data_IF_502698773007
#
_entry.id   IF_502698773007
#
_cell.length_a   1.000
_cell.length_b   1.000
_cell.length_c   1.000
_cell.angle_alpha   90.00
_cell.angle_beta   90.00
_cell.angle_gamma   90.00
#
_symmetry.space_group_name_H-M   'P 1'
#
loop_
_entity.id
_entity.type
_entity.pdbx_description
1 polymer ?
#
# COMPACT_ATOMS: atom_id res chain seq x y z
N UNK A 1 20.77 -21.58 13.72
CA UNK A 1 21.67 -20.96 12.77
C UNK A 1 22.16 -22.13 11.83
N UNK A 2 21.95 -22.26 10.47
CA UNK A 2 22.01 -21.48 9.22
C UNK A 2 20.47 -21.74 8.67
N UNK A 3 19.67 -21.16 8.66
CA UNK A 3 18.43 -20.96 7.60
C UNK A 3 17.95 -19.69 7.12
N UNK A 4 18.48 -18.63 7.96
CA UNK A 4 17.97 -17.36 7.85
C UNK A 4 18.27 -16.37 6.80
N UNK A 5 20.25 -16.88 6.48
CA UNK A 5 20.88 -16.44 5.61
C UNK A 5 20.14 -16.78 4.14
N UNK A 6 19.62 -18.16 3.93
CA UNK A 6 19.30 -18.63 2.10
C UNK A 6 18.44 -17.84 1.86
N UNK A 7 17.39 -17.28 2.50
CA UNK A 7 16.27 -16.45 2.33
C UNK A 7 16.61 -15.33 1.79
N UNK A 8 17.63 -14.39 2.53
CA UNK A 8 18.04 -13.28 2.60
C UNK A 8 18.94 -13.06 0.76
N UNK A 9 20.20 -14.27 0.71
CA UNK A 9 20.26 -14.33 -0.32
C UNK A 9 19.57 -15.21 -1.80
N UNK A 10 18.16 -15.77 -1.74
CA UNK A 10 17.77 -15.14 -2.80
C UNK A 10 17.15 -14.18 -3.38
N UNK A 11 16.66 -13.20 -2.63
CA UNK A 11 15.88 -11.74 -2.18
C UNK A 11 16.68 -11.35 -3.52
N UNK A 12 18.14 -11.20 -3.58
CA UNK A 12 19.09 -10.10 -4.24
C UNK A 12 19.11 -11.04 -5.82
N UNK A 13 18.67 -11.98 -6.57
CA UNK A 13 18.21 -12.28 -7.98
C UNK A 13 17.33 -12.22 -8.74
N UNK A 14 16.76 -11.14 -8.37
CA UNK A 14 15.13 -10.84 -9.17
C UNK A 14 15.22 -9.15 -9.73
N UNK A 15 16.28 -8.32 -9.56
CA UNK A 15 16.51 -7.20 -9.96
C UNK A 15 17.49 -7.34 -11.55
N UNK A 16 16.81 -7.66 -12.40
CA UNK A 16 16.88 -5.88 -13.18
C UNK A 16 15.20 -5.96 -13.62
N UNK A 17 14.24 -5.02 -12.51
CA UNK A 17 13.02 -4.54 -13.59
C UNK A 17 14.09 -3.65 -14.27
N UNK A 18 14.26 -3.90 -15.67
CA UNK A 18 14.62 -3.06 -17.01
C UNK A 18 13.45 -2.04 -16.39
N UNK A 19 13.86 -1.24 -16.73
CA UNK A 19 12.67 0.10 -17.16
C UNK A 19 12.04 0.51 -18.07
N UNK A 20 11.11 -0.31 -18.06
CA UNK A 20 9.80 -0.16 -19.05
C UNK A 20 9.52 1.20 -18.49
N UNK A 21 10.07 2.52 -18.82
CA UNK A 21 9.44 3.49 -19.30
C UNK A 21 8.07 3.35 -19.63
N UNK A 22 6.99 3.32 -18.36
CA UNK A 22 5.92 3.57 -18.70
C UNK A 22 5.70 4.81 -19.21
N UNK A 23 5.61 5.05 -20.21
CA UNK A 23 5.55 7.02 -21.30
C UNK A 23 3.85 7.29 -20.59
N UNK A 24 3.94 8.39 -20.15
CA UNK A 24 2.49 9.10 -19.53
C UNK A 24 1.17 8.17 -19.99
N UNK A 25 1.48 7.67 -18.66
CA UNK A 25 0.09 6.18 -19.18
C UNK A 25 -0.59 6.66 -17.34
N UNK A 26 -2.11 7.04 -17.24
CA UNK A 26 -2.72 6.90 -16.22
C UNK A 26 -2.10 5.44 -15.41
N UNK A 27 -1.81 5.13 -15.23
CA UNK A 27 -1.81 3.50 -14.86
C UNK A 27 0.14 3.61 -14.16
N UNK A 28 0.08 3.70 -12.79
CA UNK A 28 0.85 3.56 -11.69
C UNK A 28 1.10 2.06 -11.20
N UNK A 29 2.59 1.08 -10.91
CA UNK A 29 2.41 0.32 -9.71
C UNK A 29 3.37 0.95 -8.66
N UNK A 30 2.81 -0.06 -7.33
CA UNK A 30 3.44 0.18 -6.42
C UNK A 30 4.05 -1.49 -5.66
N UNK A 31 5.29 -1.00 -4.85
CA UNK A 31 5.62 -1.95 -3.86
C UNK A 31 5.76 -1.36 -2.44
N UNK A 32 5.57 -2.30 -1.82
CA UNK A 32 5.79 -1.70 -0.24
C UNK A 32 5.37 -2.51 1.48
N UNK A 33 5.04 -1.73 2.06
CA UNK A 33 5.02 -2.30 3.08
C UNK A 33 3.63 -1.79 4.01
N UNK A 34 2.42 -2.38 4.59
CA UNK A 34 1.38 -1.72 5.06
C UNK A 34 0.15 -1.75 4.32
N UNK A 35 -0.54 -1.24 4.96
CA UNK A 35 -2.42 -2.15 4.40
C UNK A 35 -2.62 -1.16 2.90
N UNK A 36 -2.28 0.05 2.85
CA UNK A 36 -1.58 0.73 1.09
C UNK A 36 -1.60 -0.78 0.19
N UNK A 37 -0.65 -1.78 0.39
CA UNK A 37 0.22 -2.96 0.17
C UNK A 37 -0.92 -4.00 0.11
N UNK A 38 -1.67 -4.41 0.99
CA UNK A 38 -2.28 -5.00 1.17
C UNK A 38 -1.22 -5.98 2.33
N UNK A 39 -0.35 -5.60 2.99
CA UNK A 39 0.69 -6.36 4.06
C UNK A 39 2.08 -6.19 3.44
N UNK A 40 2.80 -7.15 3.21
CA UNK A 40 4.14 -7.17 1.68
C UNK A 40 3.69 -7.41 0.74
N UNK A 41 3.25 -6.42 -0.32
CA UNK A 41 2.87 -6.63 -1.39
C UNK A 41 2.90 -5.31 -2.57
N UNK A 42 1.69 -5.23 -3.10
CA UNK A 42 1.95 -3.99 -3.88
C UNK A 42 0.83 -3.70 -4.32
N UNK A 43 1.08 -2.69 -5.47
CA UNK A 43 -0.63 -2.34 -5.94
C UNK A 43 -0.46 -1.91 -7.60
N UNK A 44 -1.57 -1.82 -7.94
CA UNK A 44 -1.76 -1.18 -9.25
C UNK A 44 -2.72 0.02 -9.16
N UNK A 45 -2.58 1.73 -9.85
CA UNK A 45 -3.38 2.26 -9.66
C UNK A 45 -3.60 2.90 -11.37
N UNK A 46 -5.05 3.42 -10.98
CA UNK A 46 -5.32 4.32 -12.52
C UNK A 46 -5.48 5.44 -12.13
N UNK A 47 -4.62 6.99 -12.41
CA UNK A 47 -5.37 7.93 -12.25
C UNK A 47 -6.26 8.63 -13.20
N UNK A 48 -6.40 9.69 -12.77
CA UNK A 48 -7.78 10.70 -13.55
C UNK A 48 -7.39 12.60 -12.83
N UNK A 49 -6.78 12.91 -13.30
CA UNK A 49 -6.28 14.11 -13.14
C UNK A 49 -6.07 13.84 -11.48
N UNK A 50 -6.60 14.65 -10.49
CA UNK A 50 -6.44 14.94 -9.10
C UNK A 50 -6.31 13.62 -8.50
N UNK A 51 -7.50 12.72 -9.00
CA UNK A 51 -7.52 11.14 -8.20
C UNK A 51 -7.16 10.34 -8.59
N UNK A 52 -7.26 8.84 -7.97
CA UNK A 52 -6.76 7.40 -8.20
C UNK A 52 -7.32 6.59 -7.55
N UNK A 53 -7.36 5.67 -8.52
CA UNK A 53 -8.31 4.53 -7.67
C UNK A 53 -7.27 3.44 -8.02
N UNK A 54 -6.88 2.74 -6.33
CA UNK A 54 -5.94 1.71 -6.49
C UNK A 54 -6.57 0.35 -6.14
N UNK A 55 -5.92 -0.84 -6.73
CA UNK A 55 -5.93 -2.01 -5.89
C UNK A 55 -4.84 -2.89 -5.83
N UNK A 56 -5.23 -3.48 -4.97
CA UNK A 56 -3.85 -3.84 -3.55
C UNK A 56 -3.69 -5.15 -3.27
N UNK A 57 -2.62 -5.90 -3.30
CA UNK A 57 -2.53 -7.35 -3.29
C UNK A 57 -1.38 -7.32 -2.25
N UNK A 58 -1.10 -8.34 -1.32
CA UNK A 58 -0.26 -8.86 -0.57
C UNK A 58 -0.45 -10.29 0.32
N UNK A 59 1.03 -10.10 1.25
CA UNK A 59 1.03 -11.04 2.19
C UNK A 59 0.54 -10.35 3.63
N UNK A 60 -0.29 -10.44 3.99
CA UNK A 60 -0.99 -9.91 5.43
C UNK A 60 -0.03 -10.27 7.02
N UNK A 61 0.09 -11.40 7.12
CA UNK A 61 0.88 -11.91 7.73
C UNK A 61 1.22 -13.59 8.17
N UNK A 62 3.00 -13.39 8.27
CA UNK A 62 3.68 -14.76 8.38
C UNK A 62 3.74 -15.17 9.56
N UNK A 63 3.27 -16.17 9.92
CA UNK A 63 3.76 -16.84 11.02
C UNK A 63 4.35 -18.54 11.12
N UNK A 64 4.80 -19.22 11.75
CA UNK A 64 4.50 -20.50 12.39
C UNK A 64 3.80 -21.45 11.79
N UNK A 65 2.46 -20.76 11.97
CA UNK A 65 1.26 -21.27 11.63
C UNK A 65 0.86 -21.42 10.01
N UNK A 66 1.28 -20.52 9.70
CA UNK A 66 0.53 -20.26 8.43
C UNK A 66 0.91 -19.20 7.80
N UNK A 67 0.69 -18.50 6.53
CA UNK A 67 0.50 -17.63 5.51
C UNK A 67 -0.96 -16.62 5.47
N UNK A 68 -1.08 -15.81 5.44
CA UNK A 68 -2.69 -14.68 4.71
C UNK A 68 -2.13 -13.91 4.01
N UNK A 69 -3.08 -13.52 2.88
CA UNK A 69 -3.11 -12.75 1.90
C UNK A 69 -4.59 -12.04 1.97
N UNK A 70 -4.21 -10.57 1.52
CA UNK A 70 -4.96 -9.58 1.17
C UNK A 70 -5.00 -9.07 0.29
N UNK A 71 -6.28 -8.27 -0.04
CA UNK A 71 -6.47 -7.90 -0.98
C UNK A 71 -7.17 -6.60 -0.46
N UNK A 72 -7.05 -5.38 -1.33
CA UNK A 72 -7.44 -4.03 -0.91
C UNK A 72 -7.74 -2.73 -2.05
N UNK A 73 -8.78 -1.95 -1.90
CA UNK A 73 -9.19 -0.77 -2.89
C UNK A 73 -9.20 0.24 -2.19
N UNK A 74 -8.46 1.33 -3.24
CA UNK A 74 -8.04 2.68 -2.27
C UNK A 74 -8.54 3.30 -3.38
N UNK A 75 -8.96 4.92 -2.71
CA UNK A 75 -9.51 5.99 -3.89
C UNK A 75 -8.53 7.01 -3.16
N UNK A 76 -7.59 7.92 -4.14
CA UNK A 76 -7.10 9.02 -3.26
C UNK A 76 -7.31 10.71 -4.01
N UNK A 77 -7.12 11.50 -3.66
CA UNK A 77 -7.39 12.89 -4.21
C UNK A 77 -6.32 13.57 -3.79
N UNK A 78 -5.13 14.29 -4.80
CA UNK A 78 -4.21 15.71 -4.00
C UNK A 78 -4.78 17.06 -3.74
N UNK A 79 -6.15 17.25 -4.43
CA UNK A 79 -6.53 18.12 -4.20
C UNK A 79 -7.03 18.99 -3.06
N UNK A 80 -7.33 18.01 -1.70
CA UNK A 80 -8.24 18.48 -1.03
C UNK A 80 -7.61 19.10 0.81
N UNK A 81 -6.10 19.01 0.52
CA UNK A 81 -4.84 19.63 1.19
C UNK A 81 -4.60 20.85 0.37
N UNK A 82 -4.88 22.31 1.06
CA UNK A 82 -4.09 23.31 0.52
C UNK A 82 -2.73 23.00 -0.26
N UNK A 83 -2.55 23.41 -1.61
CA UNK A 83 -1.47 23.11 -2.01
C UNK A 83 -0.55 24.01 -1.81
N UNK A 84 0.68 23.95 -0.37
CA UNK A 84 1.63 24.61 -0.52
C UNK A 84 2.02 25.53 -2.17
N UNK A 85 2.02 26.69 -2.27
CA UNK A 85 2.54 26.47 -3.83
C UNK A 85 3.94 25.90 -4.02
N UNK A 86 4.56 25.30 -3.27
CA UNK A 86 5.76 24.68 -3.55
C UNK A 86 6.16 23.33 -3.60
N UNK A 87 4.75 22.38 -3.51
CA UNK A 87 4.62 20.91 -3.35
C UNK A 87 3.20 20.70 -3.93
N UNK A 88 2.98 21.31 -4.91
CA UNK A 88 1.57 20.65 -5.80
C UNK A 88 1.96 19.25 -5.86
N UNK A 89 0.44 18.65 -5.39
CA UNK A 89 0.67 16.83 -6.25
C UNK A 89 1.12 15.72 -5.35
N UNK A 90 2.02 16.41 -4.06
CA UNK A 90 2.40 15.33 -3.55
C UNK A 90 1.78 14.98 -2.00
N UNK A 91 1.15 15.55 -1.80
CA UNK A 91 0.17 15.52 -0.92
C UNK A 91 -2.00 14.38 -0.94
N UNK A 92 -1.60 13.38 -0.77
CA UNK A 92 -3.26 13.02 -0.71
C UNK A 92 -4.12 12.18 0.49
N UNK A 93 -5.28 13.07 0.29
CA UNK A 93 -6.54 12.28 1.25
C UNK A 93 -7.09 11.35 0.31
N UNK A 94 -7.18 10.00 0.92
CA UNK A 94 -8.26 8.98 0.58
C UNK A 94 -9.08 8.41 1.19
N UNK A 95 -9.55 7.25 0.95
CA UNK A 95 -10.02 5.70 1.90
C UNK A 95 -9.57 4.92 1.30
N UNK A 96 -9.26 3.74 1.93
CA UNK A 96 -8.85 2.31 1.98
C UNK A 96 -10.03 1.53 2.18
N UNK A 97 -10.26 0.37 1.64
CA UNK A 97 -11.03 -0.83 2.15
C UNK A 97 -10.27 -1.91 1.44
N UNK A 98 -10.48 -2.77 2.62
CA UNK A 98 -9.55 -4.13 2.12
C UNK A 98 -9.23 -5.15 3.34
N UNK A 99 -8.54 -5.81 3.19
CA UNK A 99 -7.71 -7.02 4.08
C UNK A 99 -6.85 -5.74 5.36
N UNK A 100 -7.50 -5.38 6.79
CA UNK A 100 -6.69 -4.46 7.65
C UNK A 100 -6.19 -5.74 9.01
N UNK A 101 -5.90 -6.92 8.48
CA UNK A 101 -5.40 -7.72 9.65
C UNK A 101 -5.89 -9.48 9.33
N UNK A 102 -5.44 -10.22 10.52
CA UNK A 102 -5.82 -11.28 10.64
C UNK A 102 -6.33 -11.39 11.64
N UNK A 103 -7.51 -13.03 12.19
CA UNK A 103 -7.43 -13.04 13.76
C UNK A 103 -6.44 -14.65 14.09
N UNK A 104 -5.44 -13.86 14.94
CA UNK A 104 -4.50 -15.19 15.55
C UNK A 104 -4.74 -16.04 15.84
N UNK A 105 -6.22 -16.97 16.17
CA UNK A 105 -6.70 -18.23 16.38
C UNK A 105 -7.04 -18.36 15.30
N UNK A 106 -7.17 -18.15 14.17
CA UNK A 106 -7.91 -18.73 13.16
C UNK A 106 -7.70 -18.57 11.90
N UNK A 107 -6.50 -17.67 11.73
CA UNK A 107 -6.01 -16.90 10.28
C UNK A 107 -6.80 -16.51 9.50
N UNK A 108 -8.06 -16.07 10.21
CA UNK A 108 -9.39 -15.56 9.02
C UNK A 108 -9.09 -13.88 8.68
N UNK A 109 -8.89 -13.51 7.71
CA UNK A 109 -8.85 -12.21 7.28
C UNK A 109 -9.96 -11.50 7.51
N UNK A 110 -9.21 -10.44 8.42
CA UNK A 110 -10.20 -8.97 9.14
C UNK A 110 -10.53 -8.07 7.58
N UNK A 111 -11.21 -7.67 7.09
CA UNK A 111 -12.08 -6.89 6.31
C UNK A 111 -12.39 -5.36 7.18
N UNK A 112 -11.79 -4.49 6.39
CA UNK A 112 -12.57 -3.21 7.11
C UNK A 112 -11.79 -1.90 6.03
N UNK A 113 -11.98 -0.85 6.44
CA UNK A 113 -11.05 0.78 5.63
C UNK A 113 -11.72 1.74 6.90
N UNK A 114 -11.27 2.91 6.12
CA UNK A 114 -11.03 3.73 6.88
C UNK A 114 -10.52 5.38 5.78
N UNK A 115 -10.37 6.24 6.50
CA UNK A 115 -9.37 7.63 5.24
C UNK A 115 -7.84 6.98 5.84
N UNK A 116 -7.00 7.65 4.48
CA UNK A 116 -5.76 7.19 4.72
C UNK A 116 -5.36 8.61 4.25
N UNK A 117 -4.41 9.05 4.72
CA UNK A 117 -3.16 9.91 3.84
C UNK A 117 -2.04 9.67 3.19
N UNK A 118 -1.36 10.16 2.21
CA UNK A 118 -0.95 9.77 1.89
C UNK A 118 0.90 10.49 0.82
N UNK A 119 1.89 10.81 1.35
CA UNK A 119 3.10 11.90 0.79
C UNK A 119 3.85 11.19 -0.30
N UNK A 120 3.56 11.48 -1.32
CA UNK A 120 4.96 11.22 -2.05
C UNK A 120 5.68 12.23 -2.62
N UNK A 121 6.93 11.75 -2.84
CA UNK A 121 8.19 12.41 -2.55
C UNK A 121 8.64 12.69 -4.04
N UNK A 122 8.09 12.76 -5.46
CA UNK A 122 7.65 13.39 -6.57
C UNK A 122 6.84 13.78 -7.17
N UNK A 123 5.62 13.38 -6.37
CA UNK A 123 4.15 13.73 -6.95
C UNK A 123 3.37 12.62 -7.37
N UNK A 124 2.20 12.19 -7.12
CA UNK A 124 1.32 11.32 -6.91
C UNK A 124 1.10 10.29 -8.70
N UNK A 125 1.59 11.01 -9.25
CA UNK A 125 1.85 10.36 -10.87
C UNK A 125 3.28 9.40 -11.65
N UNK A 126 4.12 10.43 -10.42
CA UNK A 126 5.43 10.21 -10.61
C UNK A 126 6.11 8.84 -10.01
N UNK A 127 7.14 8.54 -10.28
CA UNK A 127 8.26 7.12 -9.82
C UNK A 127 8.51 7.87 -8.66
N UNK A 128 8.53 7.50 -7.22
CA UNK A 128 9.34 8.49 -5.98
C UNK A 128 8.74 7.24 -4.65
N UNK A 129 9.21 7.12 -3.60
CA UNK A 129 8.56 7.23 -2.47
C UNK A 129 7.56 7.37 -1.95
N UNK A 130 6.59 6.48 -1.18
CA UNK A 130 5.20 6.63 -1.08
C UNK A 130 5.42 5.87 0.61
N UNK A 131 4.95 7.16 0.98
CA UNK A 131 4.42 7.50 2.81
C UNK A 131 2.87 7.55 3.33
N UNK A 132 2.34 6.46 3.93
CA UNK A 132 1.36 6.41 3.73
C UNK A 132 1.11 6.30 5.37
N UNK A 133 -0.56 7.30 5.96
CA UNK A 133 -0.95 6.88 7.21
C UNK A 133 -2.68 6.95 6.98
N UNK A 134 -2.95 5.87 7.65
CA UNK A 134 -4.62 5.46 7.97
C UNK A 134 -4.91 5.09 8.85
N UNK A 135 -6.32 6.17 9.46
CA UNK A 135 -6.99 5.17 10.56
C UNK A 135 -7.93 4.51 10.19
N UNK A 136 -8.26 3.31 10.39
CA UNK A 136 -8.93 2.12 9.80
C UNK A 136 -9.78 1.51 10.74
N UNK A 137 -11.30 0.98 10.68
CA UNK A 137 -12.17 0.38 11.53
C UNK A 137 -12.59 -0.92 10.78
N UNK A 138 -12.38 -1.88 11.60
CA UNK A 138 -12.98 -3.31 10.93
C UNK A 138 -14.32 -3.38 11.32
N UNK A 139 -14.97 -4.34 10.41
CA UNK A 139 -16.40 -4.59 9.83
C UNK A 139 -16.08 -6.21 10.94
N UNK A 140 -16.56 -6.52 11.63
CA UNK A 140 -15.82 -8.11 12.84
C UNK A 140 -16.99 -8.01 14.23
N UNK A 141 -16.70 -8.75 14.71
CA UNK A 141 -17.06 -9.27 16.12
C UNK A 141 -16.27 -8.09 17.59
N UNK A 142 -15.60 -7.99 16.84
CA UNK A 142 -14.46 -7.15 17.77
C UNK A 142 -14.30 -5.94 16.76
N UNK A 143 -15.02 -4.59 17.30
CA UNK A 143 -14.63 -3.76 16.62
C UNK A 143 -13.86 -3.21 16.50
N UNK A 144 -12.05 -3.37 16.00
CA UNK A 144 -10.95 -2.48 15.74
C UNK A 144 -11.10 -1.26 15.70
N UNK A 145 -10.27 -0.59 16.43
CA UNK A 145 -9.59 0.99 15.19
C UNK A 145 -8.23 0.90 15.31
N UNK A 146 -7.37 1.32 14.45
CA UNK A 146 -6.33 0.67 14.39
C UNK A 146 -5.43 2.54 13.64
N UNK A 147 -4.29 2.66 13.82
CA UNK A 147 -3.70 3.78 13.28
C UNK A 147 -2.50 2.77 12.51
N UNK A 148 -2.50 3.35 11.62
CA UNK A 148 -1.60 2.52 9.73
C UNK A 148 -0.48 3.36 9.70
N UNK A 149 0.70 2.88 9.53
CA UNK A 149 2.30 3.16 8.45
C UNK A 149 1.91 3.00 7.27
N UNK A 150 2.17 3.07 6.20
CA UNK A 150 2.58 2.29 4.77
C UNK A 150 3.86 2.96 4.70
N UNK A 151 4.99 2.00 3.93
CA UNK A 151 5.76 2.35 3.24
C UNK A 151 5.92 1.96 1.83
N UNK A 152 6.59 2.66 1.23
CA UNK A 152 6.96 1.72 -0.29
C UNK A 152 7.64 2.82 -1.59
N UNK A 153 7.39 2.36 -2.99
CA UNK A 153 8.23 2.79 -3.43
C UNK A 153 6.70 2.72 -4.73
N UNK A 154 6.76 3.92 -5.79
CA UNK A 154 5.82 3.66 -6.59
C UNK A 154 6.96 4.14 -8.60
N UNK A 155 6.39 3.30 -8.88
CA UNK A 155 7.13 3.35 -10.44
C UNK A 155 6.36 4.01 -11.97
#
# INVERSE_FOLDING_TARGET
>A
MPRILVCILTLTLFLPVSGAQAKEGDLTFGLGLGFSYSGLGGYAAHHFGKQSIALSAGLTTYSSYGHSYGAGLSWRHTGLLSEARFAPNRHALGVYIGAIGDESYTNKTVWGGGPSYHYYSDGMQNTGLVVGLSFLVSDGRDRRKMVALSLGYQF
#
